data_IF_872582408618
#
_entry.id   IF_872582408618
#
_cell.length_a   1.000
_cell.length_b   1.000
_cell.length_c   1.000
_cell.angle_alpha   90.00
_cell.angle_beta   90.00
_cell.angle_gamma   90.00
#
_symmetry.space_group_name_H-M   'P 1'
#
loop_
_entity.id
_entity.type
_entity.pdbx_description
1 polymer ?
#
# COMPACT_ATOMS: atom_id res chain seq x y z
N UNK A 1 -5.29 -16.52 -27.33
CA UNK A 1 -4.45 -16.72 -25.98
C UNK A 1 -3.09 -15.83 -26.47
N UNK A 2 -3.17 -14.38 -25.77
CA UNK A 2 -2.13 -14.27 -25.82
C UNK A 2 -2.32 -13.95 -24.01
N UNK A 3 -1.52 -15.07 -23.61
CA UNK A 3 -0.93 -14.61 -22.01
C UNK A 3 0.19 -13.67 -22.26
N UNK A 4 -0.35 -12.50 -20.81
CA UNK A 4 0.69 -11.60 -20.58
C UNK A 4 2.64 -12.02 -20.31
N UNK A 5 2.99 -11.25 -21.04
CA UNK A 5 4.98 -12.06 -20.26
C UNK A 5 5.01 -11.42 -19.38
N UNK A 6 5.12 -12.82 -18.46
CA UNK A 6 5.56 -12.75 -17.49
C UNK A 6 7.30 -11.61 -17.07
N UNK A 7 6.98 -10.66 -17.69
CA UNK A 7 8.12 -9.67 -17.31
C UNK A 7 8.40 -9.47 -16.04
N UNK A 8 8.58 -10.45 -15.17
CA UNK A 8 8.85 -10.34 -13.77
C UNK A 8 10.75 -10.11 -13.94
N UNK A 9 11.13 -9.11 -13.36
CA UNK A 9 12.23 -8.67 -13.54
C UNK A 9 11.71 -9.23 -11.97
N UNK A 10 12.74 -10.05 -11.63
CA UNK A 10 13.08 -10.73 -10.43
C UNK A 10 13.37 -10.01 -9.42
N UNK A 11 12.63 -9.46 -9.18
CA UNK A 11 12.82 -7.94 -7.74
C UNK A 11 12.27 -8.46 -6.11
N UNK A 12 13.72 -8.24 -5.76
CA UNK A 12 13.69 -8.98 -4.41
C UNK A 12 12.98 -8.15 -3.20
N UNK A 13 13.05 -8.65 -2.27
CA UNK A 13 11.97 -8.85 -1.01
C UNK A 13 12.97 -8.13 0.20
N UNK A 14 13.93 -7.68 0.06
CA UNK A 14 15.21 -7.95 1.32
C UNK A 14 14.73 -7.07 2.12
N UNK A 15 14.05 -5.49 1.97
CA UNK A 15 13.95 -4.73 2.52
C UNK A 15 12.36 -5.16 3.65
N UNK A 16 11.65 -5.75 3.07
CA UNK A 16 10.06 -6.16 3.30
C UNK A 16 10.53 -7.42 4.03
N UNK A 17 11.36 -8.51 4.17
CA UNK A 17 11.89 -9.73 4.82
C UNK A 17 12.87 -9.31 6.24
N UNK A 18 13.66 -8.08 6.16
CA UNK A 18 14.28 -7.41 7.23
C UNK A 18 13.10 -8.10 8.88
N UNK A 19 13.72 -8.47 9.72
CA UNK A 19 12.99 -8.66 11.02
C UNK A 19 12.36 -7.40 11.44
N UNK A 20 12.99 -6.35 11.92
CA UNK A 20 12.11 -5.49 11.93
C UNK A 20 11.03 -4.97 11.23
N UNK A 21 11.33 -5.35 10.03
CA UNK A 21 10.10 -4.56 8.84
C UNK A 21 8.60 -5.82 8.90
N UNK A 22 9.25 -6.87 9.72
CA UNK A 22 8.06 -8.23 8.84
C UNK A 22 6.68 -7.50 10.03
N UNK A 23 7.19 -7.14 10.74
CA UNK A 23 5.70 -6.85 12.30
C UNK A 23 4.98 -5.53 11.01
N UNK A 24 5.52 -4.79 10.61
CA UNK A 24 5.16 -3.59 9.51
C UNK A 24 4.57 -4.57 8.27
N UNK A 25 4.65 -5.46 7.77
CA UNK A 25 3.68 -6.24 6.78
C UNK A 25 2.19 -6.70 7.65
N UNK A 26 0.86 -6.51 7.06
CA UNK A 26 -0.31 -6.81 7.06
C UNK A 26 -0.10 -8.07 6.91
N UNK A 27 0.25 -8.37 5.47
CA UNK A 27 0.23 -10.47 5.35
C UNK A 27 1.58 -10.30 4.48
N UNK A 28 2.20 -11.86 5.20
CA UNK A 28 3.47 -11.97 4.81
C UNK A 28 3.68 -12.36 3.65
N UNK A 29 3.28 -12.62 2.32
CA UNK A 29 3.13 -12.67 1.72
C UNK A 29 2.43 -12.45 0.37
N UNK A 30 2.64 -10.68 0.69
CA UNK A 30 2.24 -9.62 0.02
C UNK A 30 3.20 -8.42 0.45
N UNK A 31 4.13 -8.51 -0.32
CA UNK A 31 5.86 -7.73 0.13
C UNK A 31 5.97 -6.64 -1.10
N UNK A 32 6.25 -5.83 -0.76
CA UNK A 32 6.33 -4.34 -1.95
C UNK A 32 7.93 -4.83 -2.26
N UNK A 33 7.91 -4.51 -3.58
CA UNK A 33 9.59 -5.48 -4.44
C UNK A 33 10.70 -3.93 -4.30
N UNK A 34 11.69 -4.27 -4.03
CA UNK A 34 12.78 -3.75 -3.50
C UNK A 34 12.82 -2.22 -4.67
N UNK A 35 12.10 -2.59 -5.68
CA UNK A 35 13.41 -1.85 -6.79
C UNK A 35 11.60 -0.79 -7.02
N UNK A 36 11.01 -0.90 -6.74
CA UNK A 36 9.62 0.23 -6.45
C UNK A 36 9.27 0.03 -5.42
N UNK A 37 9.44 0.17 -4.33
CA UNK A 37 8.73 0.36 -2.58
C UNK A 37 9.42 1.58 -2.66
N UNK A 38 8.10 2.26 -1.99
CA UNK A 38 8.07 3.76 -1.69
C UNK A 38 9.22 3.55 -0.55
N UNK A 39 10.19 4.53 -0.27
CA UNK A 39 11.22 4.76 0.68
C UNK A 39 10.97 5.99 1.49
N UNK A 40 10.37 5.79 2.70
CA UNK A 40 10.74 7.26 3.50
C UNK A 40 12.19 7.94 3.72
N UNK A 41 11.50 9.52 4.38
CA UNK A 41 12.64 9.31 4.61
C UNK A 41 13.20 9.36 6.07
N UNK A 42 14.23 8.67 6.39
CA UNK A 42 14.81 8.39 8.05
C UNK A 42 14.49 8.90 9.02
N UNK A 43 14.25 8.62 9.60
CA UNK A 43 14.30 9.48 10.85
C UNK A 43 15.17 9.25 11.97
N UNK A 44 15.86 10.33 12.64
CA UNK A 44 17.04 9.57 13.86
C UNK A 44 16.42 9.16 14.98
N UNK A 45 17.48 8.15 15.20
CA UNK A 45 17.23 7.62 16.42
C UNK A 45 16.20 6.09 16.11
N UNK A 46 15.63 5.54 14.82
CA UNK A 46 14.95 4.86 14.41
C UNK A 46 15.41 4.01 13.43
N UNK A 47 15.77 2.99 13.54
CA UNK A 47 16.20 1.69 12.80
C UNK A 47 14.98 1.46 11.89
N UNK A 48 15.45 1.44 10.69
CA UNK A 48 14.09 0.54 9.30
C UNK A 48 12.59 2.10 9.65
N UNK A 49 12.98 3.21 9.30
CA UNK A 49 12.45 4.19 9.62
C UNK A 49 11.68 4.51 8.06
N UNK A 50 12.75 4.04 7.15
CA UNK A 50 12.24 4.16 5.58
C UNK A 50 11.71 2.99 5.14
N UNK A 51 10.86 1.93 6.11
CA UNK A 51 10.27 1.00 5.63
C UNK A 51 8.70 1.40 5.39
N UNK A 52 7.83 1.39 4.83
CA UNK A 52 6.67 1.30 3.96
C UNK A 52 6.15 -0.18 3.29
N UNK A 53 5.25 -0.63 3.40
CA UNK A 53 4.13 -2.01 2.75
C UNK A 53 3.52 -1.12 1.76
N UNK A 54 4.40 0.03 0.62
CA UNK A 54 4.29 0.50 -0.77
C UNK A 54 5.04 0.17 -1.93
N UNK A 55 4.47 0.22 -2.86
CA UNK A 55 5.13 0.35 -4.29
C UNK A 55 4.55 1.55 -5.30
N UNK A 56 5.25 1.98 -6.01
CA UNK A 56 5.17 2.94 -7.43
C UNK A 56 4.56 2.14 -8.12
N UNK A 57 3.21 2.29 -9.27
CA UNK A 57 2.74 2.03 -10.23
C UNK A 57 2.67 2.76 -11.29
N UNK A 58 3.35 2.61 -12.52
CA UNK A 58 3.18 3.15 -13.39
C UNK A 58 2.32 3.28 -13.63
N UNK A 59 1.73 4.79 -14.38
CA UNK A 59 0.13 5.01 -15.55
C UNK A 59 0.81 4.93 -16.59
N UNK A 60 -0.67 5.15 -17.59
CA UNK A 60 -0.22 4.60 -18.75
C UNK A 60 1.05 5.32 -19.73
N UNK A 61 1.35 6.77 -19.21
CA UNK A 61 1.75 7.72 -19.87
C UNK A 61 3.45 8.35 -18.94
N UNK A 62 2.92 7.80 -17.45
CA UNK A 62 3.62 8.61 -16.08
C UNK A 62 4.60 7.29 -15.84
N UNK A 63 5.54 7.35 -15.67
CA UNK A 63 6.05 6.87 -14.52
C UNK A 63 5.93 6.90 -12.67
N UNK A 64 5.60 6.01 -12.03
CA UNK A 64 5.30 6.15 -10.79
C UNK A 64 4.03 6.85 -9.92
N UNK A 65 3.50 7.43 -11.02
CA UNK A 65 2.05 8.27 -11.44
C UNK A 65 1.02 7.35 -9.62
N UNK A 66 1.15 6.09 -9.93
CA UNK A 66 0.27 5.64 -8.33
C UNK A 66 1.17 5.32 -7.36
N UNK A 67 0.42 5.22 -5.78
CA UNK A 67 1.43 4.27 -5.00
C UNK A 67 0.10 3.25 -4.38
N UNK A 68 0.66 2.10 -4.80
CA UNK A 68 -0.18 1.40 -4.24
C UNK A 68 0.16 0.65 -2.57
N UNK A 69 -0.35 0.87 -1.81
CA UNK A 69 0.01 0.88 -0.25
C UNK A 69 -0.93 -0.29 0.38
N UNK A 70 -0.70 -0.85 1.21
CA UNK A 70 -1.14 -1.93 1.77
C UNK A 70 -2.05 -1.22 3.25
N UNK A 71 -2.85 -1.60 3.76
CA UNK A 71 -4.32 -0.53 4.75
C UNK A 71 -2.73 -0.76 5.76
N UNK A 72 -3.27 0.57 6.13
CA UNK A 72 -2.08 0.84 7.64
C UNK A 72 -2.74 -0.06 9.17
N UNK A 73 -1.63 -0.32 9.53
CA UNK A 73 -2.03 -1.14 10.69
C UNK A 73 -2.15 -0.55 11.62
N UNK A 74 -2.25 -0.09 12.97
CA UNK A 74 -2.32 0.58 14.25
C UNK A 74 -1.11 1.10 14.22
N UNK A 75 0.19 0.21 14.22
CA UNK A 75 1.33 0.91 14.61
C UNK A 75 2.32 1.81 13.61
N UNK A 76 1.28 1.45 11.89
CA UNK A 76 2.05 1.94 10.41
C UNK A 76 0.97 3.03 10.51
N UNK A 77 -0.24 3.42 11.26
CA UNK A 77 -0.68 4.78 10.66
C UNK A 77 0.06 5.93 10.45
N UNK A 78 0.93 6.12 11.57
CA UNK A 78 2.12 7.27 11.48
C UNK A 78 2.91 7.05 10.17
N UNK A 79 3.64 5.72 9.52
CA UNK A 79 3.96 5.86 8.55
C UNK A 79 3.55 5.88 7.42
N UNK A 80 2.23 5.54 7.56
CA UNK A 80 1.44 5.33 6.23
C UNK A 80 0.99 7.63 6.17
N UNK A 81 0.76 8.14 7.00
CA UNK A 81 0.50 9.81 6.47
C UNK A 81 1.85 10.29 6.48
N UNK A 82 3.05 10.09 6.70
CA UNK A 82 4.20 10.23 6.52
C UNK A 82 4.53 10.31 4.78
N UNK A 83 4.06 8.97 5.02
CA UNK A 83 4.20 8.82 3.24
C UNK A 83 3.38 9.81 1.69
N UNK A 84 2.08 9.82 2.70
CA UNK A 84 1.07 10.77 2.29
C UNK A 84 1.72 12.34 1.41
N UNK A 85 2.53 12.98 3.31
CA UNK A 85 3.28 14.11 3.35
C UNK A 85 4.10 14.00 2.03
N UNK A 86 5.02 13.11 2.53
CA UNK A 86 6.36 13.12 1.76
C UNK A 86 6.21 12.92 -0.28
N UNK A 87 5.09 12.80 -0.16
CA UNK A 87 4.89 12.07 -1.77
C UNK A 87 4.05 13.37 -2.34
N UNK A 88 3.24 14.05 -1.18
CA UNK A 88 2.54 15.02 -1.90
C UNK A 88 1.32 14.31 -2.22
N UNK A 89 0.75 13.39 -2.07
CA UNK A 89 0.01 12.75 -2.29
C UNK A 89 -1.92 13.84 -2.39
N UNK A 90 -2.21 14.85 -3.43
CA UNK A 90 -3.74 14.79 -3.40
C UNK A 90 -4.94 14.44 -2.83
N UNK A 91 -4.30 12.69 -3.76
CA UNK A 91 -5.73 11.72 -3.27
C UNK A 91 -5.64 10.65 -2.49
N UNK A 92 -6.29 10.35 -2.04
CA UNK A 92 -6.43 8.74 -1.45
C UNK A 92 -7.62 8.05 -1.56
N UNK A 93 -7.41 6.91 -2.57
CA UNK A 93 -8.12 5.95 -3.08
C UNK A 93 -8.33 4.91 -2.45
N UNK A 94 -9.11 4.60 -1.58
CA UNK A 94 -9.82 3.02 -0.37
C UNK A 94 -10.94 2.03 -1.11
N UNK A 95 -10.33 1.33 -1.48
CA UNK A 95 -10.94 0.21 -2.45
C UNK A 95 -11.75 -0.32 -1.43
N UNK A 96 -11.51 -0.71 -0.26
CA UNK A 96 -12.50 -1.51 0.45
C UNK A 96 -13.17 -0.99 1.73
N UNK A 97 -14.48 -1.42 1.74
CA UNK A 97 -15.43 -0.69 3.22
C UNK A 97 -14.79 -1.07 4.46
N UNK A 98 -14.90 -0.30 5.40
CA UNK A 98 -14.26 -0.72 6.85
C UNK A 98 -14.96 -1.61 7.59
N UNK A 99 -15.99 -1.89 6.72
CA UNK A 99 -17.27 -3.74 7.77
C UNK A 99 -17.88 -3.67 5.95
N UNK A 100 -17.51 -5.29 5.46
CA UNK A 100 -18.64 -5.98 4.48
C UNK A 100 -19.70 -6.18 5.15
N UNK A 101 -20.88 -6.27 4.97
CA UNK A 101 -22.06 -6.54 5.73
C UNK A 101 -21.84 -7.69 6.28
N UNK A 102 -22.72 -8.02 7.97
CA UNK A 102 -22.87 -8.96 8.76
C UNK A 102 -23.11 -10.54 8.02
N UNK A 103 -22.07 -11.15 7.37
CA UNK A 103 -22.01 -12.15 7.69
C UNK A 103 -21.73 -12.99 8.71
N UNK A 104 -22.10 -13.82 9.46
CA UNK A 104 -21.94 -14.91 10.44
C UNK A 104 -20.89 -15.68 9.75
N UNK A 105 -19.59 -15.87 9.80
CA UNK A 105 -18.98 -17.05 9.24
C UNK A 105 -18.43 -17.78 10.28
N UNK A 106 -18.66 -18.76 10.57
CA UNK A 106 -18.49 -19.28 11.53
C UNK A 106 -16.77 -20.34 12.05
N UNK A 107 -16.80 -20.24 13.35
CA UNK A 107 -15.88 -20.84 14.13
C UNK A 107 -15.33 -21.97 13.52
N UNK A 108 -13.93 -22.02 13.87
CA UNK A 108 -13.12 -23.20 13.44
C UNK A 108 -12.50 -23.22 12.41
N UNK A 109 -11.95 -22.70 11.38
CA UNK A 109 -10.44 -23.17 10.73
C UNK A 109 -9.69 -21.64 10.82
N UNK A 110 -8.43 -21.89 10.88
CA UNK A 110 -7.42 -20.80 11.13
C UNK A 110 -7.40 -19.88 9.59
N UNK A 111 -8.62 -18.70 9.43
CA UNK A 111 -9.14 -18.53 8.29
C UNK A 111 -8.72 -18.11 7.23
N UNK A 112 -8.19 -18.53 5.83
CA UNK A 112 -8.34 -17.93 4.81
C UNK A 112 -8.64 -16.48 4.78
N UNK A 113 -8.10 -15.46 4.75
CA UNK A 113 -8.63 -14.02 4.98
C UNK A 113 -8.81 -13.34 3.31
N UNK A 114 -9.62 -12.60 3.54
CA UNK A 114 -10.35 -12.16 2.42
C UNK A 114 -10.07 -10.77 1.91
N UNK A 115 -8.90 -10.62 2.58
CA UNK A 115 -9.03 -8.83 2.90
C UNK A 115 -7.70 -7.78 2.26
N UNK A 116 -7.91 -8.17 0.71
CA UNK A 116 -6.88 -7.17 0.71
C UNK A 116 -7.12 -5.52 0.67
N UNK A 117 -6.87 -5.40 1.23
CA UNK A 117 -6.63 -3.70 1.61
C UNK A 117 -5.77 -2.77 0.48
N UNK A 118 -5.93 -2.60 -0.69
CA UNK A 118 -5.37 -1.89 -1.43
C UNK A 118 -5.81 -0.51 -1.49
N UNK A 119 -4.55 0.20 -0.50
CA UNK A 119 -5.00 2.05 -0.98
C UNK A 119 -4.26 2.60 -2.27
N UNK A 120 -5.02 2.86 -2.90
CA UNK A 120 -4.64 3.71 -4.07
C UNK A 120 -3.88 5.36 -3.73
N UNK A 121 -3.00 5.58 -3.57
CA UNK A 121 -2.66 6.94 -3.36
C UNK A 121 -1.89 7.29 -5.17
N UNK A 122 -3.26 8.81 -5.30
CA UNK A 122 -2.43 9.33 -6.29
C UNK A 122 -1.48 10.78 -6.27
N UNK A 123 -0.62 10.55 -6.88
CA UNK A 123 0.98 11.31 -6.97
C UNK A 123 0.39 12.53 -7.65
N UNK A 124 0.39 13.84 -7.15
CA UNK A 124 0.06 14.31 -8.17
C UNK A 124 0.40 14.82 -9.25
N UNK A 125 -0.10 15.24 -10.54
CA UNK A 125 0.46 16.32 -11.47
C UNK A 125 -1.01 17.24 -12.01
N UNK A 126 -2.01 16.65 -11.90
CA UNK A 126 -3.69 18.03 -12.00
C UNK A 126 -4.76 16.51 -11.17
N UNK A 127 -5.69 16.98 -10.33
CA UNK A 127 -6.68 16.58 -9.41
C UNK A 127 -7.75 16.50 -10.16
N UNK A 128 -8.00 15.46 -10.33
CA UNK A 128 -9.91 15.15 -10.70
C UNK A 128 -10.42 14.53 -10.25
N UNK A 129 -11.29 14.11 -8.90
CA UNK A 129 -12.49 13.53 -8.63
C UNK A 129 -13.59 12.62 -9.55
N UNK A 130 -12.92 11.40 -9.44
CA UNK A 130 -13.77 10.32 -10.51
C UNK A 130 -14.71 9.99 -9.13
N UNK A 131 -16.08 9.74 -9.14
CA UNK A 131 -17.02 9.18 -8.94
C UNK A 131 -16.34 7.27 -8.67
N UNK A 132 -17.31 6.73 -7.22
CA UNK A 132 -17.55 6.12 -6.75
C UNK A 132 -17.50 5.65 -5.14
N UNK A 133 -16.53 6.72 -4.04
CA UNK A 133 -16.54 6.33 -3.37
C UNK A 133 -16.22 7.89 -2.73
N UNK A 134 -16.48 7.48 -1.20
CA UNK A 134 -16.55 8.47 -0.10
C UNK A 134 -15.70 9.26 -0.10
N UNK A 135 -15.93 10.40 -0.91
CA UNK A 135 -14.25 11.35 -0.38
C UNK A 135 -14.80 12.38 0.87
N UNK A 136 -13.61 11.67 1.62
CA UNK A 136 -13.40 12.43 2.87
C UNK A 136 -12.36 13.75 2.27
N UNK A 137 -12.66 15.09 2.51
CA UNK A 137 -11.58 15.96 2.53
C UNK A 137 -11.05 15.52 3.98
N UNK A 138 -9.69 15.77 3.90
CA UNK A 138 -8.57 16.03 5.19
C UNK A 138 -8.42 17.09 5.00
N UNK A 139 -8.78 17.97 5.64
CA UNK A 139 -8.35 19.65 5.96
C UNK A 139 -6.85 19.50 6.57
#
# INVERSE_FOLDING_TARGET
>A
MTSLPSGHTQGTFEQANKEENREKNRYPNILPNDHSRVILSPVDGTPCSDYINASYIDGYKEKNKFIAAQGPKQETVNDFWRMVWEQKSATIVMLTNLKERKEKKMRNTPAHSPFILRYILCVPSSCRISSVQTCREFL
#
